data_IF_153027701340
#
_entry.id   IF_153027701340
#
_cell.length_a   1.000
_cell.length_b   1.000
_cell.length_c   1.000
_cell.angle_alpha   90.00
_cell.angle_beta   90.00
_cell.angle_gamma   90.00
#
_symmetry.space_group_name_H-M   'P 1'
#
loop_
_entity.id
_entity.type
_entity.pdbx_description
1 polymer ?
#
# COMPACT_ATOMS: atom_id res chain seq x y z
N UNK A 1 6.90 -0.03 -13.32
CA UNK A 1 7.89 -1.11 -12.83
C UNK A 1 6.59 -0.85 -11.61
N UNK A 2 7.05 -2.20 -10.92
CA UNK A 2 6.67 -2.57 -10.00
C UNK A 2 7.12 -2.52 -8.46
N UNK A 3 5.75 -1.63 -7.60
CA UNK A 3 6.75 -0.89 -6.51
C UNK A 3 5.84 -1.36 -5.69
N UNK A 4 6.20 -1.47 -4.13
CA UNK A 4 5.68 -2.32 -3.21
C UNK A 4 4.74 -1.17 -2.71
N UNK A 5 3.24 -1.23 -2.38
CA UNK A 5 2.29 -1.04 -2.23
C UNK A 5 2.64 0.49 -0.69
N UNK A 6 3.23 -0.18 0.05
CA UNK A 6 3.80 0.30 1.49
C UNK A 6 4.75 1.49 0.80
N UNK A 7 5.90 1.30 0.11
CA UNK A 7 6.57 2.27 -0.62
C UNK A 7 5.71 3.41 -1.36
N UNK A 8 4.68 2.76 -2.51
CA UNK A 8 4.01 3.99 -2.95
C UNK A 8 3.44 4.58 -1.78
N UNK A 9 2.53 4.33 -0.33
CA UNK A 9 1.88 4.71 0.38
C UNK A 9 2.99 6.10 0.95
N UNK A 10 4.22 5.74 1.43
CA UNK A 10 5.12 6.29 2.00
C UNK A 10 5.88 7.42 0.79
N UNK A 11 6.09 7.28 0.08
CA UNK A 11 7.24 8.48 -1.27
C UNK A 11 5.54 8.85 -1.40
N UNK A 12 4.16 8.91 -1.16
CA UNK A 12 3.08 9.85 -1.39
C UNK A 12 3.03 10.94 -0.33
N UNK A 13 3.89 10.31 0.88
CA UNK A 13 3.99 11.49 2.35
C UNK A 13 2.32 10.95 3.12
N UNK A 14 1.84 9.45 2.79
CA UNK A 14 0.62 9.45 3.40
C UNK A 14 0.76 8.86 5.32
N UNK A 15 1.82 8.07 4.93
CA UNK A 15 2.39 7.18 6.03
C UNK A 15 3.44 6.74 5.91
N UNK A 16 4.16 6.65 6.86
CA UNK A 16 5.93 5.66 7.46
C UNK A 16 5.07 4.34 6.80
N UNK A 17 6.54 3.61 5.83
CA UNK A 17 6.45 2.26 5.17
C UNK A 17 5.52 1.41 6.56
N UNK A 18 6.17 1.76 7.90
CA UNK A 18 5.86 0.68 8.72
C UNK A 18 3.96 1.04 9.46
N UNK A 19 3.77 2.36 9.14
CA UNK A 19 2.37 2.30 9.24
C UNK A 19 1.29 2.13 7.82
N UNK A 20 2.07 2.31 6.79
CA UNK A 20 1.22 1.74 5.62
C UNK A 20 1.08 0.15 5.35
N UNK A 21 2.12 -1.12 6.12
CA UNK A 21 1.57 -2.37 6.24
C UNK A 21 0.46 -2.26 7.36
N UNK A 22 0.36 -1.58 8.30
CA UNK A 22 -0.40 -1.64 9.15
C UNK A 22 -1.71 -1.58 8.46
N UNK A 23 -1.80 -0.25 7.96
CA UNK A 23 -3.47 0.16 6.74
C UNK A 23 -3.79 -1.29 6.21
N UNK A 24 -2.88 -1.77 5.33
CA UNK A 24 -2.69 -2.76 4.36
C UNK A 24 -3.32 -3.70 5.43
N UNK A 25 -2.82 -4.31 6.58
CA UNK A 25 -3.58 -5.52 7.23
C UNK A 25 -5.04 -5.26 8.11
N UNK A 26 -5.07 -4.13 8.17
CA UNK A 26 -6.30 -3.53 8.80
C UNK A 26 -7.18 -3.29 7.78
N UNK A 27 -7.39 -3.43 6.44
CA UNK A 27 -8.19 -3.25 5.59
C UNK A 27 -8.75 -2.37 4.70
N UNK A 28 -7.95 -1.15 5.44
CA UNK A 28 -8.17 0.22 5.43
C UNK A 28 -7.78 0.84 3.57
N UNK A 29 -6.78 -0.03 3.41
CA UNK A 29 -6.77 0.30 1.45
C UNK A 29 -7.06 -0.52 0.39
N UNK A 30 -7.89 0.42 -0.65
CA UNK A 30 -8.12 0.02 -1.61
C UNK A 30 -7.60 0.25 -2.99
N UNK A 31 -7.06 -0.54 -3.91
CA UNK A 31 -6.06 -0.11 -5.04
C UNK A 31 -7.61 -0.84 -6.20
N UNK A 32 -7.50 0.20 -6.54
CA UNK A 32 -8.28 0.01 -8.19
C UNK A 32 -9.94 -0.49 -7.64
N UNK A 33 -10.57 -0.49 -6.54
CA UNK A 33 -11.84 -0.78 -6.03
C UNK A 33 -11.62 -2.05 -5.00
N UNK A 34 -10.52 -2.88 -4.74
CA UNK A 34 -10.30 -3.50 -4.33
C UNK A 34 -9.80 -3.52 -3.02
N UNK A 35 -10.11 -3.82 -1.69
CA UNK A 35 -9.24 -4.16 -0.87
C UNK A 35 -8.03 -4.79 -0.76
N UNK A 36 -7.03 -4.35 0.25
CA UNK A 36 -5.59 -5.15 -0.23
C UNK A 36 -5.51 -4.78 1.52
N UNK A 37 -5.58 -6.67 1.51
CA UNK A 37 -5.35 -7.31 3.29
C UNK A 37 -3.67 -7.86 3.34
N UNK A 38 -2.99 -7.68 1.89
CA UNK A 38 -1.53 -8.46 2.22
C UNK A 38 -0.26 -7.62 1.80
N UNK A 39 0.77 -7.91 3.16
CA UNK A 39 1.79 -7.50 2.98
C UNK A 39 2.45 -8.13 1.71
N UNK A 40 3.40 -7.15 0.96
CA UNK A 40 3.98 -7.35 0.05
C UNK A 40 3.43 -7.34 -1.39
N UNK A 41 2.30 -6.93 -1.04
CA UNK A 41 1.03 -6.21 -2.69
C UNK A 41 2.41 -5.08 -3.22
N UNK A 42 2.46 -5.64 -4.35
CA UNK A 42 3.02 -4.42 -5.06
C UNK A 42 2.13 -3.95 -6.00
N UNK A 43 2.09 -2.99 -6.58
CA UNK A 43 1.38 -1.70 -7.68
C UNK A 43 2.70 -1.57 -8.39
N UNK A 44 1.28 -1.13 -9.75
CA UNK A 44 2.10 -0.37 -10.98
C UNK A 44 1.45 0.80 -10.83
N UNK A 45 2.62 2.06 -10.14
CA UNK A 45 2.12 2.98 -10.44
C UNK A 45 2.21 3.63 -11.97
N UNK A 46 1.36 3.71 -12.64
CA UNK A 46 1.03 4.09 -13.79
C UNK A 46 1.77 5.78 -14.13
#
# INVERSE_FOLDING_TARGET
>A
MKTRLQKVIADAGLASRREAEKWITEGRIKVNGKVVTKLGTTVDPL
#
